data_IF_911104340267
#
_entry.id   IF_911104340267
#
_cell.length_a   1.000
_cell.length_b   1.000
_cell.length_c   1.000
_cell.angle_alpha   90.00
_cell.angle_beta   90.00
_cell.angle_gamma   90.00
#
_symmetry.space_group_name_H-M   'P 1'
#
loop_
_entity.id
_entity.type
_entity.pdbx_description
1 polymer ?
#
# COMPACT_ATOMS: atom_id res chain seq x y z
N UNK A 1 14.91 42.01 17.73
CA UNK A 1 16.02 41.59 17.69
C UNK A 1 15.93 39.98 16.94
N UNK A 2 16.73 39.91 16.10
CA UNK A 2 17.01 38.45 15.76
C UNK A 2 18.77 37.54 15.79
N UNK A 3 18.80 37.06 16.31
CA UNK A 3 20.26 36.32 16.20
C UNK A 3 20.47 35.00 15.16
N UNK A 4 21.59 35.40 14.67
CA UNK A 4 22.12 34.66 13.08
C UNK A 4 22.15 33.12 13.88
N UNK A 5 21.76 32.09 13.72
CA UNK A 5 21.83 30.82 13.81
C UNK A 5 23.22 29.81 13.57
N UNK A 6 24.07 30.75 12.56
CA UNK A 6 25.11 30.01 12.20
C UNK A 6 26.50 30.66 12.74
N UNK A 7 26.44 32.07 13.41
CA UNK A 7 27.47 32.55 14.02
C UNK A 7 27.38 33.64 15.15
N UNK A 8 26.18 33.46 15.38
CA UNK A 8 25.22 34.20 16.84
C UNK A 8 25.11 35.53 16.94
N UNK A 9 25.93 36.63 15.86
CA UNK A 9 26.01 37.35 15.28
C UNK A 9 24.03 38.30 15.29
N UNK A 10 24.04 39.70 16.23
CA UNK A 10 22.56 40.22 16.38
C UNK A 10 22.64 41.26 15.49
N UNK A 11 21.20 40.90 14.66
CA UNK A 11 21.00 41.24 13.62
C UNK A 11 19.46 42.27 13.90
N UNK A 12 18.90 43.30 12.84
CA UNK A 12 17.70 43.60 13.12
C UNK A 12 16.72 42.43 12.35
N UNK A 13 15.66 42.75 13.03
CA UNK A 13 14.41 41.82 13.02
C UNK A 13 14.31 41.93 11.19
N UNK A 14 14.41 42.95 10.55
CA UNK A 14 13.90 42.59 9.14
C UNK A 14 15.19 42.72 8.65
N UNK A 15 15.69 42.21 9.15
CA UNK A 15 17.33 41.88 8.25
C UNK A 15 16.61 40.18 7.93
N UNK A 16 16.94 39.77 6.50
CA UNK A 16 16.70 38.84 5.72
C UNK A 16 17.89 37.55 5.86
N UNK A 17 19.48 38.60 5.47
CA UNK A 17 20.57 37.73 5.32
C UNK A 17 21.40 38.40 7.01
N UNK A 18 22.46 37.82 7.30
CA UNK A 18 23.64 37.70 8.39
C UNK A 18 24.14 38.97 7.94
N UNK A 19 24.77 40.34 8.66
CA UNK A 19 25.78 41.18 8.15
C UNK A 19 27.17 40.65 8.15
N UNK A 20 26.97 39.52 8.95
CA UNK A 20 28.55 39.36 9.60
C UNK A 20 28.89 38.03 8.65
N UNK A 21 28.17 37.43 8.39
CA UNK A 21 28.61 35.72 7.37
C UNK A 21 27.57 35.20 6.75
N UNK A 22 26.76 36.43 5.52
CA UNK A 22 25.78 36.02 4.53
C UNK A 22 25.09 35.19 4.85
N UNK A 23 24.78 35.00 5.54
CA UNK A 23 23.82 33.49 5.77
C UNK A 23 22.53 34.21 6.24
N UNK A 24 21.13 33.24 5.51
CA UNK A 24 19.84 33.86 5.58
C UNK A 24 19.05 33.49 7.33
N UNK A 25 18.71 34.59 7.91
CA UNK A 25 18.47 34.32 8.94
C UNK A 25 16.36 33.25 9.39
N UNK A 26 16.42 33.75 7.97
CA UNK A 26 14.94 33.41 7.84
C UNK A 26 14.92 32.10 6.95
N UNK A 27 14.88 30.81 7.42
CA UNK A 27 14.60 30.22 6.23
C UNK A 27 13.22 29.73 5.79
N UNK A 28 13.37 30.31 4.03
CA UNK A 28 12.44 30.37 3.41
C UNK A 28 11.73 29.06 3.19
N UNK A 29 10.45 28.52 4.17
CA UNK A 29 9.89 27.47 4.32
C UNK A 29 9.02 27.68 3.00
N UNK A 30 9.44 27.27 2.10
CA UNK A 30 8.80 27.44 0.44
C UNK A 30 7.55 26.88 0.70
N UNK A 31 6.56 27.28 0.83
CA UNK A 31 4.58 26.87 0.60
C UNK A 31 4.85 26.85 -0.10
N UNK A 32 5.37 25.22 -0.21
CA UNK A 32 4.35 24.14 -0.99
C UNK A 32 3.21 24.83 -0.70
N UNK A 33 2.42 24.81 -1.80
CA UNK A 33 1.05 25.26 -1.42
C UNK A 33 0.29 23.83 -1.09
N UNK A 34 -0.47 23.62 -0.54
CA UNK A 34 -1.33 22.62 -0.52
C UNK A 34 -2.11 22.48 -1.49
N UNK A 35 -1.20 22.13 -3.09
CA UNK A 35 -2.47 21.51 -4.32
C UNK A 35 -3.28 20.49 -3.46
N UNK A 36 -4.78 20.30 -3.31
CA UNK A 36 -5.31 19.67 -2.90
C UNK A 36 -5.19 18.34 -3.83
N UNK A 37 -4.31 18.38 -4.96
CA UNK A 37 -3.81 17.06 -5.35
C UNK A 37 -2.09 16.67 -5.26
N UNK A 38 -1.70 17.13 -3.80
CA UNK A 38 -0.48 17.04 -3.57
C UNK A 38 0.15 15.45 -4.74
N UNK A 39 1.87 15.17 -4.74
CA UNK A 39 2.13 14.33 -5.81
C UNK A 39 2.05 13.09 -4.98
N UNK A 40 1.83 12.39 -6.09
CA UNK A 40 1.13 10.87 -5.64
C UNK A 40 2.10 10.26 -4.92
N UNK A 41 1.92 10.01 -3.29
CA UNK A 41 2.77 9.31 -2.64
C UNK A 41 2.67 7.66 -3.13
N UNK A 42 4.44 7.32 -3.77
CA UNK A 42 4.49 6.37 -3.72
C UNK A 42 4.92 5.63 -3.20
N UNK A 43 4.42 4.19 -2.64
CA UNK A 43 4.52 3.41 -1.23
C UNK A 43 4.01 3.79 -0.02
N UNK A 44 2.57 3.72 -0.11
CA UNK A 44 2.03 3.25 1.45
C UNK A 44 2.15 1.97 1.59
N UNK A 45 3.53 1.65 2.58
CA UNK A 45 3.75 -0.09 2.60
C UNK A 45 2.55 -0.94 2.74
N UNK A 46 2.26 -1.43 1.77
CA UNK A 46 1.62 -2.75 1.86
C UNK A 46 1.68 -3.62 2.92
N UNK A 47 1.80 -3.60 4.14
CA UNK A 47 2.42 -4.46 5.05
C UNK A 47 1.55 -5.72 4.96
N UNK A 48 1.39 -6.51 3.30
CA UNK A 48 1.24 -7.83 2.84
C UNK A 48 1.96 -7.49 1.61
N UNK A 49 3.22 -8.27 1.67
CA UNK A 49 4.27 -7.82 0.63
C UNK A 49 3.86 -8.68 -0.48
N UNK A 50 2.99 -8.93 -1.63
CA UNK A 50 2.49 -9.10 -2.86
C UNK A 50 2.07 -8.25 -3.86
N UNK A 51 3.28 -7.47 -4.82
CA UNK A 51 2.96 -6.27 -5.45
C UNK A 51 1.99 -5.86 -6.47
N UNK A 52 1.20 -7.42 -6.08
CA UNK A 52 -0.10 -7.21 -7.20
C UNK A 52 -1.63 -8.66 -6.37
N UNK A 53 -1.22 -8.27 -5.11
CA UNK A 53 -2.01 -9.45 -4.17
C UNK A 53 -3.48 -9.38 -3.89
N UNK A 54 -3.68 -7.64 -3.80
CA UNK A 54 -5.09 -7.26 -3.41
C UNK A 54 -5.94 -7.40 -4.76
N UNK A 55 -5.58 -7.32 -6.21
CA UNK A 55 -6.38 -7.76 -7.28
C UNK A 55 -6.35 -9.08 -7.57
N UNK A 56 -5.46 -10.17 -7.49
CA UNK A 56 -5.22 -10.92 -7.67
C UNK A 56 -6.54 -11.95 -6.44
N UNK A 57 -6.63 -11.48 -5.39
CA UNK A 57 -7.12 -12.07 -4.37
C UNK A 57 -8.76 -11.62 -4.40
N UNK A 58 -9.14 -10.67 -5.03
CA UNK A 58 -10.24 -10.06 -5.89
C UNK A 58 -10.97 -11.00 -6.74
N UNK A 59 -9.96 -11.06 -7.66
CA UNK A 59 -10.69 -11.78 -8.95
C UNK A 59 -10.88 -13.34 -8.57
N UNK A 60 -9.86 -14.00 -7.96
CA UNK A 60 -10.34 -15.28 -7.42
C UNK A 60 -11.41 -15.34 -6.79
N UNK A 61 -11.57 -14.29 -5.42
CA UNK A 61 -13.09 -14.68 -5.16
C UNK A 61 -14.08 -14.22 -6.15
N UNK A 62 -14.08 -13.12 -6.73
CA UNK A 62 -14.92 -12.82 -8.30
C UNK A 62 -15.23 -14.30 -8.78
N UNK A 63 -14.37 -14.90 -9.03
CA UNK A 63 -14.70 -16.19 -10.01
C UNK A 63 -15.26 -17.33 -9.45
N UNK A 64 -14.96 -17.54 -8.36
CA UNK A 64 -15.32 -18.22 -7.31
C UNK A 64 -17.37 -18.07 -6.82
N UNK A 65 -17.24 -16.26 -7.09
CA UNK A 65 -19.02 -16.11 -6.87
C UNK A 65 -19.54 -16.30 -8.10
N UNK A 66 -19.24 -16.20 -9.35
CA UNK A 66 -19.81 -16.75 -10.39
C UNK A 66 -19.86 -18.02 -11.01
N UNK A 67 -18.64 -18.58 -10.67
CA UNK A 67 -18.87 -20.18 -10.93
C UNK A 67 -20.07 -20.85 -10.18
N UNK A 68 -20.16 -20.32 -8.61
CA UNK A 68 -21.22 -20.64 -7.86
C UNK A 68 -22.73 -20.01 -7.92
N UNK A 69 -22.70 -18.86 -8.77
CA UNK A 69 -23.78 -18.53 -9.06
C UNK A 69 -24.42 -19.61 -10.24
N UNK A 70 -23.42 -19.57 -11.57
CA UNK A 70 -23.50 -20.32 -12.29
C UNK A 70 -24.19 -21.96 -12.31
N UNK A 71 -23.47 -22.54 -11.01
CA UNK A 71 -23.54 -23.48 -11.05
C UNK A 71 -25.25 -24.03 -10.10
N UNK A 72 -25.31 -22.69 -9.36
CA UNK A 72 -26.84 -22.60 -8.57
C UNK A 72 -27.81 -22.40 -10.00
N UNK A 73 -27.38 -21.74 -10.73
CA UNK A 73 -29.02 -21.34 -12.01
C UNK A 73 -28.53 -22.67 -12.67
N UNK A 74 -28.07 -23.65 -13.23
CA UNK A 74 -27.57 -25.17 -13.89
C UNK A 74 -28.27 -25.25 -13.25
N UNK A 75 -28.19 -26.12 -12.02
CA UNK A 75 -29.33 -26.74 -10.89
C UNK A 75 -30.35 -26.75 -11.30
N UNK A 76 -30.69 -26.08 -11.37
CA UNK A 76 -32.39 -25.09 -11.66
C UNK A 76 -33.24 -25.76 -12.78
N UNK A 77 -32.27 -25.96 -13.84
CA UNK A 77 -32.47 -25.92 -15.05
C UNK A 77 -32.08 -27.21 -15.17
N UNK A 78 -31.51 -27.98 -14.90
CA UNK A 78 -31.02 -29.46 -15.69
C UNK A 78 -31.13 -30.40 -14.69
N UNK A 79 -31.65 -30.09 -13.44
CA UNK A 79 -31.93 -30.84 -12.17
C UNK A 79 -30.79 -31.65 -11.84
N UNK A 80 -29.71 -30.98 -11.84
CA UNK A 80 -28.59 -31.57 -12.07
C UNK A 80 -28.71 -31.76 -10.12
N UNK A 81 -28.22 -32.49 -9.31
CA UNK A 81 -28.26 -32.80 -7.74
C UNK A 81 -26.85 -32.97 -7.34
N UNK A 82 -26.25 -31.15 -8.00
CA UNK A 82 -24.61 -30.46 -7.44
C UNK A 82 -25.35 -29.84 -5.97
N UNK A 83 -24.75 -30.62 -4.71
CA UNK A 83 -24.87 -30.38 -3.85
C UNK A 83 -23.48 -28.91 -3.83
N UNK A 84 -23.78 -28.08 -3.75
CA UNK A 84 -22.93 -26.44 -4.29
C UNK A 84 -22.07 -26.32 -2.82
N UNK A 85 -23.06 -26.51 -2.28
CA UNK A 85 -22.23 -26.65 -0.50
C UNK A 85 -21.27 -27.36 -0.05
N UNK A 86 -21.15 -28.65 -1.01
CA UNK A 86 -20.10 -29.66 -0.72
C UNK A 86 -18.96 -29.86 -1.66
N UNK A 87 -19.04 -28.38 -2.46
CA UNK A 87 -18.00 -28.06 -3.64
C UNK A 87 -17.57 -26.99 -3.39
N UNK A 88 -18.10 -26.05 -2.38
CA UNK A 88 -17.56 -24.55 -2.01
C UNK A 88 -16.46 -24.77 -1.30
N UNK A 89 -16.40 -25.81 -0.17
CA UNK A 89 -15.89 -25.70 1.00
C UNK A 89 -14.42 -26.11 0.70
N UNK A 90 -14.19 -27.43 -0.16
CA UNK A 90 -12.82 -28.01 -0.82
C UNK A 90 -12.20 -26.90 -1.12
N UNK A 91 -12.74 -26.49 -1.99
CA UNK A 91 -11.86 -24.90 -3.18
C UNK A 91 -11.60 -24.12 -2.36
N UNK A 92 -12.32 -23.80 -0.88
CA UNK A 92 -11.89 -22.19 -0.41
C UNK A 92 -10.84 -23.08 0.72
N UNK A 93 -10.90 -23.95 1.20
CA UNK A 93 -9.37 -24.60 1.92
C UNK A 93 -8.41 -25.07 0.66
N UNK A 94 -8.42 -25.48 -0.31
CA UNK A 94 -7.12 -26.06 -1.27
C UNK A 94 -6.69 -24.02 -0.62
N UNK A 95 -7.09 -23.12 -1.42
CA UNK A 95 -7.23 -21.81 -1.38
C UNK A 95 -6.14 -21.32 -0.56
N UNK A 96 -6.96 -21.16 0.96
CA UNK A 96 -6.87 -20.75 2.08
C UNK A 96 -5.22 -21.61 2.18
N UNK A 97 -4.93 -22.83 2.25
CA UNK A 97 -3.47 -23.89 1.79
C UNK A 97 -2.36 -22.97 1.06
N UNK A 98 -2.78 -22.94 -0.12
CA UNK A 98 -1.99 -22.03 -1.07
C UNK A 98 -1.63 -21.01 -0.75
N UNK A 99 -2.05 -19.95 -0.38
CA UNK A 99 -1.94 -19.05 0.37
C UNK A 99 -0.69 -18.79 1.37
N UNK A 100 -1.25 -20.23 2.46
CA UNK A 100 -0.06 -20.08 3.43
C UNK A 100 1.30 -20.63 2.86
N UNK A 101 0.91 -21.44 2.48
CA UNK A 101 1.90 -21.82 1.59
C UNK A 101 3.50 -21.16 0.56
N UNK A 102 2.55 -20.43 -0.11
CA UNK A 102 2.70 -19.16 -0.79
C UNK A 102 3.54 -18.04 0.19
N UNK A 103 2.94 -17.39 1.07
CA UNK A 103 2.93 -17.04 2.37
C UNK A 103 4.46 -16.82 2.92
N UNK A 104 4.88 -18.37 3.11
CA UNK A 104 5.80 -18.71 3.75
C UNK A 104 6.95 -19.05 3.11
N UNK A 105 6.74 -19.56 2.21
CA UNK A 105 8.01 -19.82 0.79
C UNK A 105 8.49 -18.36 0.73
N UNK A 106 7.41 -17.48 0.47
CA UNK A 106 7.96 -16.01 -0.01
C UNK A 106 8.85 -14.87 0.81
N UNK A 107 7.76 -15.08 1.94
CA UNK A 107 8.51 -14.76 3.31
C UNK A 107 10.18 -15.04 3.53
N UNK A 108 10.54 -16.35 3.40
CA UNK A 108 12.02 -17.43 3.42
C UNK A 108 12.98 -16.62 2.22
N UNK A 109 11.73 -16.26 1.34
CA UNK A 109 13.03 -16.06 -0.33
C UNK A 109 13.32 -14.32 0.41
N UNK A 110 12.81 -13.74 0.60
CA UNK A 110 12.77 -12.37 0.63
C UNK A 110 13.59 -12.07 1.55
N UNK A 111 13.72 -13.14 2.99
CA UNK A 111 14.93 -13.09 3.92
C UNK A 111 16.65 -12.96 3.43
N UNK A 112 16.54 -14.12 2.14
CA UNK A 112 17.65 -14.52 1.34
C UNK A 112 18.13 -13.42 0.95
N UNK A 113 17.87 -12.38 0.10
CA UNK A 113 18.30 -11.28 -0.76
C UNK A 113 18.24 -10.05 -0.44
N UNK A 114 18.24 -10.15 1.24
CA UNK A 114 18.93 -8.63 1.91
C UNK A 114 20.10 -8.52 2.77
N UNK A 115 21.13 -9.95 2.03
CA UNK A 115 22.64 -10.07 2.64
C UNK A 115 23.50 -9.32 1.54
#
# INVERSE_FOLDING_TARGET
MVYCHKCGHKNSDDAKICEKCGTHLYVEVRKTEPTCFGPKREHEEECFGLPHGGIIVAVIIGVIIIIAGLTSLLNNIFKWDIDVWSSVWPTLIIIVGILIIAGAVYGLSQRKRGT
#
